data_IF_371110905826
#
_entry.id   IF_371110905826
#
_cell.length_a   1.000
_cell.length_b   1.000
_cell.length_c   1.000
_cell.angle_alpha   90.00
_cell.angle_beta   90.00
_cell.angle_gamma   90.00
#
_symmetry.space_group_name_H-M   'P 1'
#
loop_
_entity.id
_entity.type
_entity.pdbx_description
1 polymer ?
#
# COMPACT_ATOMS: atom_id res chain seq x y z
N UNK A 1 9.51 -5.65 35.86
CA UNK A 1 9.82 -5.87 34.29
C UNK A 1 10.36 -5.18 33.47
N UNK A 2 10.43 -5.93 31.98
CA UNK A 2 11.97 -6.28 31.71
C UNK A 2 11.88 -4.71 30.56
N UNK A 3 13.17 -4.54 30.46
CA UNK A 3 13.92 -3.59 30.19
C UNK A 3 13.22 -3.13 28.08
N UNK A 4 13.10 -2.08 27.89
CA UNK A 4 12.81 -2.14 26.53
C UNK A 4 13.92 -2.87 25.67
N UNK A 5 13.76 -3.59 24.59
CA UNK A 5 14.10 -4.64 23.56
C UNK A 5 14.92 -5.46 24.48
N UNK A 6 14.79 -5.73 25.81
CA UNK A 6 15.30 -7.20 26.39
C UNK A 6 14.11 -8.14 26.02
N UNK A 7 12.88 -8.13 25.72
CA UNK A 7 12.42 -9.51 25.25
C UNK A 7 12.47 -9.79 23.79
N UNK A 8 13.32 -9.28 23.30
CA UNK A 8 13.41 -9.50 22.01
C UNK A 8 14.23 -11.00 21.74
N UNK A 9 15.58 -10.95 22.16
CA UNK A 9 16.58 -12.04 22.84
C UNK A 9 15.87 -12.86 23.90
N UNK A 10 15.52 -12.85 24.92
CA UNK A 10 14.28 -13.53 25.13
C UNK A 10 13.87 -14.66 24.23
N UNK A 11 12.98 -13.81 23.47
CA UNK A 11 12.10 -14.54 22.57
C UNK A 11 12.60 -15.69 21.56
N UNK A 12 13.79 -14.89 21.21
CA UNK A 12 14.78 -15.61 20.20
C UNK A 12 15.39 -16.84 20.70
N UNK A 13 15.45 -16.66 21.58
CA UNK A 13 16.40 -18.26 22.19
C UNK A 13 14.88 -19.55 21.84
N UNK A 14 13.98 -19.28 22.18
CA UNK A 14 13.06 -20.48 21.89
C UNK A 14 12.72 -20.50 20.24
N UNK A 15 12.40 -19.22 19.54
CA UNK A 15 12.17 -19.05 18.17
C UNK A 15 13.24 -18.91 17.17
N UNK A 16 13.96 -19.28 17.35
CA UNK A 16 14.88 -19.56 16.44
C UNK A 16 15.11 -19.01 14.77
N UNK A 17 13.94 -19.62 14.22
CA UNK A 17 14.10 -19.74 13.01
C UNK A 17 13.36 -18.62 12.65
N UNK A 18 12.82 -17.38 13.79
CA UNK A 18 12.42 -16.15 13.15
C UNK A 18 13.73 -15.90 13.26
N UNK A 19 14.38 -15.70 13.73
CA UNK A 19 16.03 -14.88 13.21
C UNK A 19 16.19 -14.79 12.15
N UNK A 20 15.88 -16.04 11.16
CA UNK A 20 16.34 -15.86 9.71
C UNK A 20 15.38 -14.86 8.88
N UNK A 21 14.03 -14.61 9.51
CA UNK A 21 13.49 -13.79 9.22
C UNK A 21 13.66 -12.27 9.68
N UNK A 22 14.01 -12.18 10.55
CA UNK A 22 14.79 -10.66 10.71
C UNK A 22 15.96 -10.27 9.73
N UNK A 23 16.89 -11.35 9.20
CA UNK A 23 17.57 -10.72 8.16
C UNK A 23 17.03 -10.62 7.04
N UNK A 24 15.64 -10.34 6.89
CA UNK A 24 15.05 -9.77 5.72
C UNK A 24 15.01 -8.41 5.43
N UNK A 25 15.54 -7.96 3.68
CA UNK A 25 15.63 -6.14 3.43
C UNK A 25 14.49 -5.48 4.08
N UNK A 26 13.43 -5.57 4.55
CA UNK A 26 12.53 -4.67 4.83
C UNK A 26 12.11 -5.12 6.53
N UNK A 27 12.16 -4.87 7.62
CA UNK A 27 12.13 -5.32 9.14
C UNK A 27 11.14 -4.44 9.72
N UNK A 28 9.94 -4.38 10.20
CA UNK A 28 8.82 -3.82 10.85
C UNK A 28 10.30 -3.27 12.36
N UNK A 29 9.72 -1.72 12.52
CA UNK A 29 10.49 -1.10 13.72
C UNK A 29 10.70 -2.13 14.83
N UNK A 30 9.10 -2.21 15.39
CA UNK A 30 8.88 -3.03 16.64
C UNK A 30 9.83 -4.37 16.75
N UNK A 31 9.66 -4.67 15.62
CA UNK A 31 10.50 -5.91 15.90
C UNK A 31 12.20 -5.98 15.51
N UNK A 32 12.27 -5.39 14.77
CA UNK A 32 14.05 -4.92 14.48
C UNK A 32 14.53 -4.55 15.98
N UNK A 33 13.81 -3.75 16.70
CA UNK A 33 14.21 -3.13 18.13
C UNK A 33 13.76 -4.08 19.47
N UNK A 34 13.61 -5.53 19.17
CA UNK A 34 13.26 -6.69 20.00
C UNK A 34 11.64 -6.41 20.81
N UNK A 35 11.10 -5.42 20.74
CA UNK A 35 9.55 -5.27 21.61
C UNK A 35 8.88 -5.57 20.58
N UNK A 36 9.05 -7.02 21.06
CA UNK A 36 7.92 -8.32 20.66
C UNK A 36 6.29 -8.31 21.90
N UNK A 37 6.85 -7.10 22.98
CA UNK A 37 5.69 -7.31 24.20
C UNK A 37 4.59 -5.98 23.84
N UNK A 38 5.25 -5.53 22.94
CA UNK A 38 4.27 -4.41 21.85
C UNK A 38 2.79 -5.17 21.43
N UNK A 39 3.10 -6.12 20.85
CA UNK A 39 1.88 -6.77 20.12
C UNK A 39 1.23 -7.85 21.05
N UNK A 40 2.31 -8.97 21.46
CA UNK A 40 2.32 -10.05 22.28
C UNK A 40 2.64 -9.81 23.59
N UNK A 41 1.27 -10.55 24.36
CA UNK A 41 1.57 -11.11 25.82
C UNK A 41 1.83 -12.41 25.72
N UNK A 42 3.12 -12.87 26.23
CA UNK A 42 3.88 -14.04 26.47
C UNK A 42 3.36 -14.85 27.05
N UNK A 43 2.76 -14.52 28.50
CA UNK A 43 2.27 -15.19 29.22
C UNK A 43 0.52 -15.88 28.85
N UNK A 44 -0.46 -14.97 28.51
CA UNK A 44 -2.19 -15.68 28.06
C UNK A 44 -2.62 -14.44 27.23
N UNK A 45 -3.60 -14.83 26.37
CA UNK A 45 -4.54 -13.65 25.40
C UNK A 45 -5.86 -14.30 25.17
N UNK A 46 -6.54 -13.91 25.14
CA UNK A 46 -7.59 -14.07 24.78
C UNK A 46 -8.04 -14.14 22.99
N UNK A 47 -6.33 -13.63 22.03
CA UNK A 47 -6.34 -13.25 20.79
C UNK A 47 -5.32 -14.65 20.33
N UNK A 48 -5.37 -15.03 19.28
CA UNK A 48 -4.47 -15.79 18.53
C UNK A 48 -3.54 -15.55 18.91
N UNK A 49 -2.08 -16.05 18.57
CA UNK A 49 -0.65 -16.29 18.41
C UNK A 49 -0.44 -15.29 19.74
N UNK A 50 -1.15 -15.03 20.92
CA UNK A 50 -0.70 -14.34 22.22
C UNK A 50 -0.50 -12.91 21.80
N UNK A 51 -1.22 -12.29 20.59
CA UNK A 51 -2.10 -10.89 20.53
C UNK A 51 -2.65 -10.02 21.80
N UNK A 52 -1.88 -9.35 22.52
CA UNK A 52 -2.47 -8.48 23.18
C UNK A 52 -3.83 -7.82 23.24
N UNK A 53 -4.32 -7.54 21.54
CA UNK A 53 -5.63 -7.04 21.43
C UNK A 53 -6.15 -7.71 20.05
N UNK A 54 -6.78 -7.22 19.24
CA UNK A 54 -7.17 -7.82 18.19
C UNK A 54 -6.32 -7.04 17.55
N UNK A 55 -5.92 -8.32 15.88
CA UNK A 55 -4.66 -7.51 15.07
C UNK A 55 -4.97 -6.22 14.38
N UNK A 56 -5.80 -5.55 13.97
CA UNK A 56 -6.72 -4.36 14.28
C UNK A 56 -6.37 -3.31 14.37
N UNK A 57 -6.85 -3.32 15.81
CA UNK A 57 -6.34 -2.61 16.89
C UNK A 57 -5.10 -2.01 17.03
N UNK A 58 -4.28 -3.02 17.33
CA UNK A 58 -2.78 -3.20 17.28
C UNK A 58 -2.15 -2.16 16.41
N UNK A 59 -2.50 -3.04 15.07
CA UNK A 59 -2.24 -1.73 14.09
C UNK A 59 -2.30 -0.18 14.44
N UNK A 60 -3.81 0.03 14.50
CA UNK A 60 -4.21 1.48 15.17
C UNK A 60 -3.53 2.13 16.03
N UNK A 61 -2.91 1.60 16.97
CA UNK A 61 -2.14 2.01 17.79
C UNK A 61 -0.48 3.03 17.63
N UNK A 62 -0.20 2.89 16.55
CA UNK A 62 1.08 3.49 15.79
C UNK A 62 0.18 4.34 14.84
N UNK A 63 -0.45 3.42 13.77
CA UNK A 63 -0.70 3.88 12.45
C UNK A 63 -2.08 4.65 12.18
N UNK A 64 -1.83 5.90 11.43
CA UNK A 64 -3.15 6.47 10.95
C UNK A 64 -3.19 6.97 9.58
N UNK A 65 -3.34 5.54 8.90
CA UNK A 65 -3.18 5.53 7.49
C UNK A 65 -4.68 5.88 6.51
N UNK A 66 -5.58 6.70 7.15
CA UNK A 66 -6.41 6.71 6.70
C UNK A 66 -6.49 8.68 7.08
N UNK A 67 -6.54 9.85 6.60
CA UNK A 67 -6.65 11.08 6.55
C UNK A 67 -8.33 11.33 7.09
N UNK A 68 -8.55 11.78 7.91
CA UNK A 68 -10.03 12.14 8.46
C UNK A 68 -10.64 12.94 7.23
N UNK A 69 -10.06 13.87 6.29
CA UNK A 69 -10.14 14.87 4.90
C UNK A 69 -10.68 13.69 3.75
N UNK A 70 -9.91 12.20 3.73
CA UNK A 70 -10.06 11.31 2.71
C UNK A 70 -11.24 11.30 1.70
N UNK A 71 -11.07 11.65 0.80
CA UNK A 71 -12.23 11.68 -0.71
C UNK A 71 -12.62 10.16 -0.65
N UNK A 72 -11.28 9.41 -0.65
CA UNK A 72 -11.74 7.81 -1.01
C UNK A 72 -10.54 7.40 -0.05
N UNK A 73 -11.02 5.89 0.47
CA UNK A 73 -10.29 4.79 0.97
C UNK A 73 -10.55 3.94 0.43
N UNK A 74 -9.23 2.75 0.20
CA UNK A 74 -9.13 1.37 0.28
C UNK A 74 -10.23 0.86 1.07
N UNK A 75 -11.01 0.00 0.87
CA UNK A 75 -11.82 -1.00 1.64
C UNK A 75 -11.47 -2.07 2.68
N UNK A 76 -10.56 -2.53 1.95
CA UNK A 76 -9.44 -3.51 3.08
C UNK A 76 -8.90 -2.84 4.13
N UNK A 77 -8.44 -1.44 3.47
CA UNK A 77 -7.70 -0.69 4.73
C UNK A 77 -8.66 0.25 5.91
N UNK A 78 -10.23 0.51 5.44
CA UNK A 78 -11.05 0.97 6.24
C UNK A 78 -11.27 0.01 7.42
N UNK A 79 -11.49 -1.48 6.51
CA UNK A 79 -11.71 -2.53 7.47
C UNK A 79 -10.57 -2.91 8.27
N UNK A 80 -9.52 -2.35 8.31
CA UNK A 80 -8.58 -2.84 8.84
C UNK A 80 -7.71 -4.34 8.62
N UNK A 81 -7.89 -4.44 7.99
CA UNK A 81 -7.05 -5.57 6.86
C UNK A 81 -5.61 -5.92 6.48
N UNK A 82 -5.03 -4.84 7.53
CA UNK A 82 -3.15 -4.64 7.20
C UNK A 82 -2.37 -5.91 6.45
N UNK A 83 -2.91 -6.81 6.93
CA UNK A 83 -2.17 -7.99 6.83
C UNK A 83 -2.73 -8.60 5.42
N UNK A 84 -3.55 -7.86 4.57
CA UNK A 84 -3.63 -8.79 3.44
C UNK A 84 -2.66 -8.35 2.69
N UNK A 85 -2.34 -6.98 2.81
CA UNK A 85 -0.47 -6.45 2.10
C UNK A 85 0.58 -6.81 2.99
N UNK A 86 0.52 -6.77 4.02
CA UNK A 86 1.84 -6.56 4.76
C UNK A 86 2.01 -7.48 5.82
N UNK A 87 3.17 -7.82 6.04
CA UNK A 87 3.80 -8.85 7.22
C UNK A 87 4.26 -8.10 8.00
N UNK A 88 3.54 -8.24 8.93
CA UNK A 88 3.71 -7.64 10.75
C UNK A 88 5.03 -7.53 11.02
N UNK A 89 5.69 -8.41 10.51
CA UNK A 89 7.05 -8.63 11.27
C UNK A 89 8.35 -8.44 9.95
N UNK A 90 8.41 -8.74 9.07
CA UNK A 90 9.22 -8.73 7.77
C UNK A 90 8.78 -9.38 6.55
N UNK A 91 9.72 -8.52 5.87
CA UNK A 91 9.54 -9.14 4.27
C UNK A 91 10.87 -8.84 3.42
N UNK A 92 10.74 -9.50 2.00
CA UNK A 92 12.29 -8.85 1.46
C UNK A 92 11.38 -7.76 0.25
N UNK A 93 9.95 -7.33 0.58
CA UNK A 93 9.64 -6.37 -0.35
C UNK A 93 9.90 -4.70 0.85
N UNK A 94 9.79 -3.83 0.37
CA UNK A 94 9.81 -2.56 0.53
C UNK A 94 8.56 -2.56 1.54
N UNK A 95 8.39 -1.61 2.54
CA UNK A 95 7.37 -1.34 3.43
C UNK A 95 6.62 -3.10 4.17
N UNK A 96 7.30 -3.97 4.71
CA UNK A 96 7.10 -5.20 4.80
C UNK A 96 5.77 -5.47 3.93
N UNK A 97 5.66 -5.60 2.46
CA UNK A 97 4.60 -5.88 1.73
C UNK A 97 4.59 -7.55 1.49
N UNK A 98 3.54 -8.29 1.60
CA UNK A 98 3.93 -9.64 1.01
C UNK A 98 3.94 -9.86 -0.45
N UNK A 99 4.22 -9.14 -1.59
CA UNK A 99 4.72 -9.41 -2.59
C UNK A 99 5.00 -7.77 -3.31
N UNK A 100 5.78 -7.88 -4.32
CA UNK A 100 6.26 -6.95 -4.92
C UNK A 100 5.32 -6.06 -5.85
N UNK A 101 4.60 -4.47 -6.07
CA UNK A 101 4.40 -3.86 -6.96
C UNK A 101 3.07 -4.73 -7.88
N UNK A 102 2.61 -4.48 -9.16
CA UNK A 102 1.04 -4.32 -9.43
C UNK A 102 1.09 -6.38 -9.08
N UNK A 103 1.93 -6.82 -8.45
CA UNK A 103 1.65 -8.42 -8.14
C UNK A 103 1.02 -8.52 -6.97
N UNK A 104 1.45 -7.61 -5.83
CA UNK A 104 -0.27 -7.28 -4.67
C UNK A 104 -1.18 -7.31 -5.39
N UNK A 105 -1.52 -5.78 -5.71
CA UNK A 105 -2.33 -5.65 -6.43
C UNK A 105 -3.41 -6.66 -7.48
N UNK A 106 -2.41 -7.55 -8.15
CA UNK A 106 -3.64 -8.28 -8.83
C UNK A 106 -3.73 -9.81 -7.98
N UNK A 107 -3.70 -9.74 -6.99
CA UNK A 107 -3.98 -10.78 -5.78
C UNK A 107 -5.07 -10.93 -6.06
N UNK A 108 -6.20 -9.31 -5.52
CA UNK A 108 -7.75 -9.05 -5.73
C UNK A 108 -8.40 -8.60 -6.87
N UNK A 109 -7.14 -8.11 -7.50
CA UNK A 109 -7.48 -7.43 -8.96
C UNK A 109 -7.12 -7.85 -9.73
N UNK A 110 -7.65 -8.98 -10.19
CA UNK A 110 -7.28 -10.22 -10.85
C UNK A 110 -7.67 -9.82 -12.28
N UNK A 111 -8.95 -9.58 -12.57
CA UNK A 111 -9.41 -9.02 -13.66
C UNK A 111 -9.03 -7.80 -14.16
N UNK A 112 -8.66 -6.79 -13.77
CA UNK A 112 -7.47 -5.97 -14.41
C UNK A 112 -6.54 -6.40 -14.73
N UNK A 113 -5.56 -6.90 -13.70
CA UNK A 113 -4.57 -7.75 -14.57
C UNK A 113 -4.22 -8.80 -15.57
N UNK A 114 -5.34 -9.31 -16.02
CA UNK A 114 -5.44 -10.25 -17.02
C UNK A 114 -6.11 -8.99 -17.97
N UNK A 115 -6.99 -7.95 -18.19
CA UNK A 115 -7.39 -7.21 -19.64
C UNK A 115 -5.75 -6.06 -19.54
N UNK A 116 -4.97 -6.27 -18.49
CA UNK A 116 -3.61 -5.36 -18.64
C UNK A 116 -2.65 -6.21 -19.42
N UNK A 117 -2.43 -7.77 -19.41
CA UNK A 117 -2.02 -8.62 -19.98
C UNK A 117 -2.29 -8.72 -21.60
N UNK A 118 -3.76 -8.72 -21.46
CA UNK A 118 -4.46 -8.99 -22.96
C UNK A 118 -4.44 -8.14 -23.78
N UNK A 119 -4.38 -6.32 -23.38
CA UNK A 119 -4.49 -5.48 -24.23
C UNK A 119 -3.70 -5.31 -25.25
N UNK A 120 -3.60 -4.76 -26.16
CA UNK A 120 -2.86 -4.95 -27.22
C UNK A 120 -2.24 -3.46 -26.87
N UNK A 121 -2.85 -2.18 -26.60
CA UNK A 121 -2.68 -0.91 -26.47
C UNK A 121 -2.31 -1.00 -24.87
N UNK A 122 -1.06 -0.43 -23.96
CA UNK A 122 -1.25 -0.18 -22.96
C UNK A 122 -0.58 1.06 -22.45
N UNK A 123 -1.45 2.09 -21.56
CA UNK A 123 -0.49 3.18 -21.24
C UNK A 123 0.38 2.69 -20.19
N UNK A 124 1.82 3.06 -20.42
CA UNK A 124 2.79 2.73 -20.04
C UNK A 124 2.93 3.00 -19.02
N UNK A 125 2.61 3.41 -18.09
CA UNK A 125 2.79 4.05 -16.61
C UNK A 125 2.13 2.52 -15.91
N UNK A 126 1.24 2.03 -16.17
CA UNK A 126 0.62 1.00 -16.00
C UNK A 126 1.88 -0.22 -15.69
N UNK A 127 2.73 0.19 -16.61
CA UNK A 127 3.85 -1.06 -16.47
C UNK A 127 5.00 -0.84 -15.38
N UNK A 128 5.29 0.26 -14.98
CA UNK A 128 5.75 1.08 -13.92
C UNK A 128 5.17 0.44 -12.73
N UNK A 129 3.95 0.68 -12.39
CA UNK A 129 3.48 0.19 -11.40
C UNK A 129 1.92 1.22 -10.97
N UNK A 130 1.18 0.52 -10.47
CA UNK A 130 -0.59 1.03 -10.05
C UNK A 130 0.36 2.82 -9.18
N UNK A 131 0.95 2.66 -8.26
CA UNK A 131 1.28 3.50 -7.37
C UNK A 131 1.87 5.05 -7.93
N UNK A 132 2.14 4.54 -10.00
CA UNK A 132 2.14 6.21 -10.10
C UNK A 132 0.92 7.15 -10.59
N UNK A 133 -0.10 6.75 -10.12
CA UNK A 133 -1.77 7.04 -10.24
C UNK A 133 -2.00 7.05 -9.21
N UNK A 134 -2.01 5.81 -8.18
CA UNK A 134 -3.20 5.42 -7.10
C UNK A 134 -1.88 5.67 -5.73
N UNK A 135 -2.74 5.91 -4.74
CA UNK A 135 -1.80 6.03 -3.26
C UNK A 135 -3.12 4.56 -2.55
N UNK A 136 -2.46 3.52 -2.00
CA UNK A 136 -2.63 2.66 -2.16
C UNK A 136 -4.08 2.64 -0.55
N UNK A 137 -3.94 3.37 0.33
CA UNK A 137 -4.23 3.65 1.44
C UNK A 137 -5.75 4.49 1.26
N UNK A 138 -5.30 5.37 0.98
CA UNK A 138 -6.82 6.25 0.62
C UNK A 138 -6.08 7.72 0.31
N UNK A 139 -6.93 8.33 -1.01
CA UNK A 139 -6.57 9.61 -1.44
C UNK A 139 -7.35 11.13 -0.11
N UNK A 140 -6.86 12.21 -0.40
CA UNK A 140 -7.26 13.15 -0.34
C UNK A 140 -8.06 14.19 -1.17
N UNK A 141 -7.20 13.70 -2.65
CA UNK A 141 -7.90 14.58 -3.76
C UNK A 141 -8.87 14.16 -4.44
N UNK A 142 -8.63 12.81 -4.96
CA UNK A 142 -9.99 12.23 -6.24
C UNK A 142 -10.19 10.87 -5.31
N UNK A 143 -11.76 10.69 -5.86
CA UNK A 143 -11.82 9.40 -6.17
C UNK A 143 -11.48 8.40 -6.48
N UNK A 144 -11.41 6.67 -6.42
CA UNK A 144 -10.53 5.82 -7.00
C UNK A 144 -9.15 5.28 -6.20
N UNK A 145 -9.05 6.28 -5.23
CA UNK A 145 -7.55 6.77 -4.93
C UNK A 145 -6.54 7.24 -5.42
N UNK A 146 -6.77 7.78 -6.36
CA UNK A 146 -5.79 8.76 -7.14
C UNK A 146 -4.98 9.84 -6.95
N UNK A 147 -3.97 10.10 -6.50
CA UNK A 147 -3.18 10.80 -5.96
C UNK A 147 -3.51 11.83 -6.15
N UNK A 148 -4.36 12.73 -7.38
CA UNK A 148 -4.44 14.46 -7.90
C UNK A 148 -5.87 13.80 -8.52
N UNK A 149 -6.77 14.64 -8.95
CA UNK A 149 -7.68 15.24 -9.95
C UNK A 149 -7.45 14.91 -11.23
N UNK A 150 -8.58 14.52 -12.26
CA UNK A 150 -7.72 14.00 -13.34
C UNK A 150 -8.34 15.73 -13.98
N UNK A 151 -7.77 16.33 -14.54
CA UNK A 151 -6.82 16.45 -15.25
C UNK A 151 -5.42 16.81 -14.85
N UNK A 152 -5.06 17.38 -13.53
CA UNK A 152 -3.89 17.15 -12.86
C UNK A 152 -3.28 16.07 -12.98
N UNK A 153 -3.92 15.09 -12.70
CA UNK A 153 -2.85 13.74 -12.54
C UNK A 153 -1.98 13.53 -14.52
N UNK A 154 -2.84 13.58 -15.11
CA UNK A 154 -2.97 13.15 -16.63
C UNK A 154 -1.13 14.15 -16.99
N UNK A 155 -1.76 15.77 -16.47
CA UNK A 155 -0.73 17.22 -17.38
C UNK A 155 0.64 16.59 -16.41
N UNK A 156 0.98 15.93 -15.51
CA UNK A 156 2.08 15.59 -15.00
C UNK A 156 2.90 15.42 -15.50
N UNK A 157 2.30 14.30 -16.98
CA UNK A 157 3.51 13.41 -17.82
C UNK A 157 3.37 14.09 -19.24
N UNK A 158 1.73 14.50 -19.28
CA UNK A 158 1.47 14.98 -20.60
C UNK A 158 1.77 16.32 -20.77
N UNK A 159 2.22 17.07 -21.65
CA UNK A 159 2.27 18.03 -21.97
C UNK A 159 1.01 18.63 -22.50
N UNK A 160 -0.05 19.73 -22.44
CA UNK A 160 -1.27 19.94 -23.06
C UNK A 160 -0.98 20.81 -23.75
N UNK A 161 -0.06 22.38 -23.40
CA UNK A 161 0.13 23.50 -24.23
C UNK A 161 0.97 23.50 -25.11
N UNK A 162 1.13 22.10 -25.77
CA UNK A 162 1.96 22.32 -27.41
C UNK A 162 1.13 22.42 -28.46
N UNK A 163 1.43 23.01 -29.58
CA UNK A 163 0.75 23.00 -30.58
C UNK A 163 0.54 21.52 -31.39
N UNK A 164 1.72 20.84 -30.93
CA UNK A 164 1.52 19.24 -31.32
C UNK A 164 0.40 18.55 -30.53
N UNK A 165 0.23 18.53 -29.33
CA UNK A 165 -0.95 18.44 -28.61
C UNK A 165 -2.33 18.88 -29.07
N UNK A 166 -2.36 20.00 -29.31
CA UNK A 166 -3.86 20.87 -30.06
C UNK A 166 -4.00 20.28 -31.16
N UNK A 167 -2.99 19.82 -31.93
CA UNK A 167 -3.04 19.18 -33.56
C UNK A 167 -3.60 17.90 -33.45
N UNK A 168 -3.24 17.42 -32.44
CA UNK A 168 -3.40 15.80 -32.14
C UNK A 168 -4.90 15.47 -31.59
N UNK A 169 -5.24 16.76 -31.22
CA UNK A 169 -6.64 16.75 -31.07
C UNK A 169 -7.69 17.68 -31.86
N UNK A 170 -6.93 18.19 -32.58
CA UNK A 170 -7.93 18.82 -34.34
C UNK A 170 -8.24 19.75 -33.04
N UNK A 171 -7.05 20.68 -32.36
CA UNK A 171 -7.85 22.20 -31.78
C UNK A 171 -8.95 21.63 -30.89
N UNK A 172 -9.10 20.80 -30.51
CA UNK A 172 -10.70 20.31 -29.27
C UNK A 172 -10.15 21.68 -27.77
N UNK A 173 -10.89 21.86 -27.22
CA UNK A 173 -10.26 22.91 -26.09
C UNK A 173 -10.72 21.77 -24.95
N UNK A 174 -9.38 21.13 -25.06
CA UNK A 174 -9.23 19.70 -23.58
C UNK A 174 -9.59 20.67 -22.27
N UNK A 175 -8.87 21.84 -22.30
CA UNK A 175 -8.54 22.73 -21.17
C UNK A 175 -10.00 22.14 -19.82
N UNK A 176 -11.65 22.10 -20.97
CA UNK A 176 -12.28 22.04 -20.06
C UNK A 176 -13.21 20.87 -20.42
N UNK A 177 -12.57 19.41 -20.60
CA UNK A 177 -13.13 17.90 -21.04
C UNK A 177 -11.75 17.42 -19.90
N UNK A 178 -12.63 16.44 -19.10
CA UNK A 178 -11.71 15.40 -18.44
C UNK A 178 -11.23 14.47 -19.64
N UNK A 179 -9.64 14.18 -19.08
CA UNK A 179 -9.64 13.30 -20.22
C UNK A 179 -10.20 11.78 -20.38
N UNK A 180 -10.55 11.80 -19.31
CA UNK A 180 -11.35 9.94 -19.64
C UNK A 180 -12.24 10.08 -20.00
N UNK A 181 -13.11 11.75 -20.41
CA UNK A 181 -14.21 11.43 -21.11
C UNK A 181 -13.97 10.97 -22.50
N UNK A 182 -12.86 10.50 -23.37
CA UNK A 182 -12.22 10.19 -24.29
C UNK A 182 -11.13 9.18 -24.76
N UNK A 183 -10.47 9.32 -23.36
CA UNK A 183 -9.47 7.77 -23.52
C UNK A 183 -9.64 7.57 -22.39
N UNK A 184 -9.51 6.11 -21.78
CA UNK A 184 -10.26 4.92 -20.90
C UNK A 184 -9.29 3.75 -20.37
#
# INVERSE_FOLDING_TARGET
KLKPGATGKICLNCHVTFQEKLKSPSVHTPVKTGNCSECHNPHASSHGKLLSDDASKICSKCHSVVPKNAVSAHKVVVEQNCTFCHDTHASQYKFNLTKDGNELCFTCHSDLGDATKKAKFKHQPVGKGCLSCHNPHASVKSGHLLKDDVPPLCVNCHKTNTPAFAKRHMNYPVAKTLCTSCHN
#
